data_IF_890711286773
#
_entry.id   IF_890711286773
#
_cell.length_a   1.000
_cell.length_b   1.000
_cell.length_c   1.000
_cell.angle_alpha   90.00
_cell.angle_beta   90.00
_cell.angle_gamma   90.00
#
_symmetry.space_group_name_H-M   'P 1'
#
loop_
_entity.id
_entity.type
_entity.pdbx_description
1 polymer ?
#
# COMPACT_ATOMS: atom_id res chain seq x y z
N UNK A 1 -0.13 -18.19 -16.68
CA UNK A 1 0.23 -17.54 -15.84
C UNK A 1 1.30 -17.17 -17.22
N UNK A 2 1.80 -15.66 -16.75
CA UNK A 2 2.59 -15.40 -18.20
C UNK A 2 3.97 -15.37 -18.39
N UNK A 3 4.39 -15.64 -19.41
CA UNK A 3 6.15 -15.85 -19.77
C UNK A 3 6.98 -14.86 -19.25
N UNK A 4 6.21 -13.16 -19.36
CA UNK A 4 6.75 -12.04 -18.63
C UNK A 4 6.91 -11.91 -17.30
N UNK A 5 5.83 -13.01 -16.42
CA UNK A 5 6.30 -12.94 -15.30
C UNK A 5 7.75 -14.29 -14.40
N UNK A 6 8.02 -14.93 -15.50
CA UNK A 6 9.76 -15.51 -14.64
C UNK A 6 9.87 -14.70 -15.40
N UNK A 7 10.43 -13.83 -16.52
CA UNK A 7 11.63 -12.84 -16.68
C UNK A 7 11.41 -11.44 -15.52
N UNK A 8 10.33 -10.89 -15.04
CA UNK A 8 10.13 -9.81 -14.25
C UNK A 8 11.06 -10.60 -12.86
N UNK A 9 10.64 -11.84 -12.26
CA UNK A 9 11.31 -12.47 -10.93
C UNK A 9 12.44 -12.63 -11.25
N UNK A 10 13.03 -13.11 -12.31
CA UNK A 10 14.34 -13.47 -12.34
C UNK A 10 14.93 -11.96 -12.33
N UNK A 11 14.66 -11.04 -12.60
CA UNK A 11 15.39 -9.81 -12.74
C UNK A 11 15.17 -8.99 -11.80
N UNK A 12 13.77 -9.14 -11.14
CA UNK A 12 13.65 -8.65 -9.76
C UNK A 12 15.03 -9.48 -8.61
N UNK A 13 14.98 -10.83 -8.52
CA UNK A 13 16.34 -11.39 -7.70
C UNK A 13 17.48 -11.20 -8.17
N UNK A 14 17.67 -10.72 -9.51
CA UNK A 14 19.01 -10.60 -9.46
C UNK A 14 19.24 -8.54 -9.30
N UNK A 15 18.47 -7.77 -9.09
CA UNK A 15 18.16 -6.86 -9.02
C UNK A 15 18.36 -5.96 -7.78
N UNK A 16 16.95 -5.91 -7.69
CA UNK A 16 16.40 -5.90 -6.12
C UNK A 16 16.28 -6.15 -5.23
N UNK A 17 15.99 -7.61 -4.85
CA UNK A 17 16.78 -8.26 -3.55
C UNK A 17 17.78 -8.17 -3.51
N UNK A 18 19.02 -8.02 -4.05
CA UNK A 18 20.18 -8.05 -4.04
C UNK A 18 20.83 -6.55 -3.83
N UNK A 19 20.02 -5.84 -3.89
CA UNK A 19 20.31 -3.89 -3.92
C UNK A 19 19.23 -4.19 -2.53
N UNK A 20 18.28 -4.58 -1.87
CA UNK A 20 17.79 -4.23 -0.41
C UNK A 20 18.83 -5.24 -0.06
N UNK A 21 19.27 -6.34 0.17
CA UNK A 21 19.68 -7.25 0.90
C UNK A 21 21.17 -6.81 1.26
N UNK A 22 22.01 -5.21 0.54
CA UNK A 22 23.11 -4.93 0.73
C UNK A 22 22.65 -3.89 2.23
N UNK A 23 21.25 -3.65 1.86
CA UNK A 23 20.99 -2.37 3.21
C UNK A 23 21.70 -1.15 2.77
N UNK A 24 21.47 -0.44 1.59
CA UNK A 24 22.12 0.91 1.38
C UNK A 24 21.05 1.99 2.17
N UNK A 25 21.87 3.17 2.63
CA UNK A 25 21.22 4.32 3.17
C UNK A 25 19.79 4.95 2.24
N UNK A 26 19.03 5.21 3.09
CA UNK A 26 17.69 5.38 3.35
C UNK A 26 17.84 6.66 1.77
N UNK A 27 18.39 7.27 1.87
CA UNK A 27 18.73 8.51 0.42
C UNK A 27 18.95 7.82 -0.84
N UNK A 28 19.91 6.78 -0.69
CA UNK A 28 19.72 5.60 -1.65
C UNK A 28 19.04 4.79 -2.28
N UNK A 29 18.15 4.41 -1.47
CA UNK A 29 16.89 3.73 -1.64
C UNK A 29 15.98 4.87 -2.62
N UNK A 30 15.65 5.74 -1.51
CA UNK A 30 14.32 6.67 -2.18
C UNK A 30 14.88 7.31 -3.46
N UNK A 31 16.23 7.81 -3.77
CA UNK A 31 17.04 7.55 -4.83
C UNK A 31 16.74 7.03 -6.66
N UNK A 32 16.75 5.56 -5.67
CA UNK A 32 17.07 4.62 -6.98
C UNK A 32 15.73 4.23 -7.22
N UNK A 33 14.50 4.06 -6.42
CA UNK A 33 13.33 3.95 -6.60
C UNK A 33 12.63 4.61 -7.53
N UNK A 34 12.14 6.21 -6.88
CA UNK A 34 12.40 6.93 -7.92
C UNK A 34 12.67 7.30 -9.46
N UNK A 35 13.91 6.56 -9.83
CA UNK A 35 14.32 6.85 -10.80
C UNK A 35 13.83 5.73 -11.42
N UNK A 36 13.90 4.35 -11.02
CA UNK A 36 13.48 3.31 -11.76
C UNK A 36 11.81 3.60 -12.20
N UNK A 37 10.69 4.17 -11.02
CA UNK A 37 9.55 4.77 -11.12
C UNK A 37 9.67 5.48 -12.42
N UNK A 38 10.21 6.37 -12.83
CA UNK A 38 10.24 7.04 -13.96
C UNK A 38 10.21 6.26 -15.51
N UNK A 39 11.21 5.77 -15.21
CA UNK A 39 11.54 5.12 -16.18
C UNK A 39 10.47 3.60 -17.02
N UNK A 40 10.28 2.69 -15.35
CA UNK A 40 9.34 1.73 -15.85
C UNK A 40 7.58 2.14 -15.99
N UNK A 41 7.39 3.20 -15.16
CA UNK A 41 6.00 2.70 -15.18
C UNK A 41 5.05 4.33 -15.13
N UNK A 42 4.23 4.20 -16.30
CA UNK A 42 3.58 5.13 -17.04
C UNK A 42 2.64 4.96 -16.97
N UNK A 43 2.06 6.11 -16.47
CA UNK A 43 0.35 6.84 -16.58
C UNK A 43 -0.19 6.27 -18.05
N UNK A 44 -1.63 6.55 -17.92
CA UNK A 44 -2.22 6.43 -19.55
C UNK A 44 -2.11 7.82 -19.76
N UNK A 45 -2.23 8.01 -20.96
CA UNK A 45 -2.18 9.46 -21.30
C UNK A 45 -3.30 10.19 -21.08
N UNK A 46 -2.80 11.68 -21.11
CA UNK A 46 -3.79 12.27 -20.52
C UNK A 46 -4.22 12.82 -19.00
N UNK A 47 -3.62 11.74 -18.46
CA UNK A 47 -3.73 11.59 -16.89
C UNK A 47 -3.09 13.57 -16.14
N UNK A 48 -3.87 13.56 -15.81
CA UNK A 48 -3.53 15.05 -14.51
C UNK A 48 -2.58 14.65 -13.70
N UNK A 49 -1.88 15.05 -13.15
CA UNK A 49 -1.44 15.56 -12.06
C UNK A 49 -0.68 16.52 -11.17
N UNK A 50 -1.28 16.81 -10.32
CA UNK A 50 -1.45 17.86 -9.44
C UNK A 50 -1.10 18.17 -8.33
N UNK A 51 -0.08 18.83 -7.39
CA UNK A 51 0.88 18.53 -6.61
C UNK A 51 -0.20 19.57 -5.32
N UNK A 52 -0.13 19.69 -4.11
CA UNK A 52 -1.65 20.32 -3.26
C UNK A 52 -0.73 20.14 -1.32
N UNK A 53 -1.29 20.39 -0.71
CA UNK A 53 -1.25 20.31 0.86
C UNK A 53 -2.63 19.92 1.17
N UNK A 54 -3.00 19.09 1.86
CA UNK A 54 -4.11 18.75 2.62
C UNK A 54 -3.84 18.59 4.09
N UNK A 55 -4.33 19.72 5.71
CA UNK A 55 -4.04 19.72 6.44
C UNK A 55 -2.37 19.86 6.68
N UNK A 56 -1.12 20.48 6.22
CA UNK A 56 -0.01 21.09 6.11
C UNK A 56 0.42 19.77 5.55
N UNK A 57 0.27 18.46 5.31
CA UNK A 57 0.98 17.52 4.57
C UNK A 57 1.03 17.62 2.99
N UNK A 58 2.08 17.61 2.18
CA UNK A 58 2.36 17.58 0.78
C UNK A 58 1.40 16.31 0.60
N UNK A 59 0.61 16.67 -0.98
CA UNK A 59 -0.09 15.43 -1.59
C UNK A 59 -0.06 15.73 -2.80
N UNK A 60 -0.44 14.46 -3.66
CA UNK A 60 -0.26 14.52 -5.22
C UNK A 60 -1.83 14.18 -5.15
N UNK A 61 -2.37 14.65 -6.10
CA UNK A 61 -3.68 14.11 -6.84
C UNK A 61 -3.31 13.69 -8.14
N UNK A 62 -4.08 12.99 -8.80
CA UNK A 62 -4.17 11.97 -9.88
C UNK A 62 -5.53 11.60 -10.20
N UNK A 63 -5.10 11.95 -11.44
CA UNK A 63 -7.11 11.88 -12.63
C UNK A 63 -6.65 11.22 -13.50
N UNK A 64 -7.38 10.20 -14.14
CA UNK A 64 -7.73 10.15 -15.18
C UNK A 64 -8.00 10.85 -16.32
N UNK A 65 -8.38 10.35 -17.56
CA UNK A 65 -8.35 11.92 -18.46
C UNK A 65 -10.36 11.57 -18.31
N UNK A 66 -10.59 12.80 -18.30
CA UNK A 66 -12.65 12.27 -17.79
C UNK A 66 -12.91 12.66 -16.28
N UNK A 67 -12.17 12.11 -15.51
CA UNK A 67 -12.02 12.22 -14.22
C UNK A 67 -12.13 13.86 -13.73
N UNK A 68 -13.19 14.02 -13.19
CA UNK A 68 -13.25 15.31 -12.12
C UNK A 68 -13.05 15.22 -10.72
N UNK A 69 -12.48 16.39 -10.22
CA UNK A 69 -11.89 16.44 -8.91
C UNK A 69 -12.70 15.86 -7.58
N UNK A 70 -14.34 16.17 -8.13
CA UNK A 70 -15.27 15.44 -7.35
C UNK A 70 -16.23 14.53 -7.48
N UNK A 71 -15.53 13.19 -8.03
CA UNK A 71 -16.31 12.34 -8.98
C UNK A 71 -16.01 11.86 -8.22
N UNK A 72 -17.25 11.34 -7.22
CA UNK A 72 -17.55 9.91 -6.71
C UNK A 72 -16.76 10.16 -5.13
N UNK A 73 -16.49 8.75 -4.56
CA UNK A 73 -15.67 8.38 -3.62
C UNK A 73 -14.07 8.91 -4.12
N UNK A 74 -13.09 9.18 -2.85
CA UNK A 74 -11.99 9.82 -3.36
C UNK A 74 -10.88 8.50 -2.72
N UNK A 75 -9.91 8.18 -3.51
CA UNK A 75 -9.30 7.36 -3.33
C UNK A 75 -7.73 7.80 -2.69
N UNK A 76 -7.90 7.80 -1.23
CA UNK A 76 -6.12 8.41 -0.48
C UNK A 76 -5.90 7.02 -0.42
N UNK A 77 -4.33 7.28 -1.03
CA UNK A 77 -3.29 5.82 -1.27
C UNK A 77 -1.95 6.38 -0.49
N UNK A 78 -1.82 5.22 0.18
CA UNK A 78 -0.45 5.45 0.78
C UNK A 78 0.75 4.38 0.34
N UNK A 79 1.52 4.66 0.02
CA UNK A 79 2.50 4.37 -0.84
C UNK A 79 3.36 3.48 0.08
N UNK A 80 4.04 1.91 -0.61
CA UNK A 80 4.79 1.24 0.11
C UNK A 80 6.39 1.65 0.50
N UNK A 81 6.95 0.87 0.82
CA UNK A 81 8.74 1.61 0.99
C UNK A 81 9.15 1.16 2.57
N UNK A 82 8.24 -0.07 3.33
CA UNK A 82 9.38 -0.06 4.74
C UNK A 82 9.00 1.46 5.80
N UNK A 83 7.86 2.43 5.42
CA UNK A 83 8.46 3.61 6.00
C UNK A 83 9.24 4.20 5.76
N UNK A 84 10.15 3.52 4.90
CA UNK A 84 12.11 4.33 4.98
C UNK A 84 11.94 4.93 3.70
N UNK A 85 11.46 4.58 2.63
CA UNK A 85 11.36 4.94 0.88
C UNK A 85 10.08 4.74 0.62
N UNK A 86 10.11 5.11 -1.07
CA UNK A 86 9.19 5.84 -1.35
C UNK A 86 8.25 6.86 -1.53
N UNK A 87 7.87 6.86 -2.53
CA UNK A 87 6.67 8.74 -2.56
C UNK A 87 5.88 8.76 -3.18
N UNK A 88 4.83 9.79 -3.59
CA UNK A 88 3.50 9.25 -4.20
C UNK A 88 3.92 9.17 -5.71
N UNK A 89 5.34 9.97 -6.24
CA UNK A 89 6.00 9.28 -7.48
C UNK A 89 6.32 8.43 -7.97
N UNK A 90 6.42 7.40 -7.19
CA UNK A 90 6.88 6.11 -7.40
C UNK A 90 5.40 5.19 -7.53
N UNK A 91 4.61 5.83 -7.49
CA UNK A 91 2.42 5.01 -7.26
C UNK A 91 2.09 5.71 -8.22
N UNK A 92 2.40 7.04 -8.98
CA UNK A 92 0.68 7.47 -9.59
C UNK A 92 1.04 7.52 -10.53
N UNK A 93 1.71 6.31 -11.01
CA UNK A 93 1.12 5.89 -12.57
C UNK A 93 0.23 4.48 -12.18
N UNK A 94 0.49 3.59 -11.49
CA UNK A 94 -0.56 2.56 -10.84
C UNK A 94 -1.55 3.03 -10.39
N UNK A 95 -1.94 4.58 -9.72
CA UNK A 95 -3.03 5.26 -9.47
C UNK A 95 -3.74 5.83 -10.46
N UNK A 96 -3.04 6.28 -11.63
CA UNK A 96 -3.32 6.83 -12.69
C UNK A 96 -4.26 5.26 -13.29
N UNK A 97 -3.96 4.50 -13.81
CA UNK A 97 -4.51 2.74 -13.65
C UNK A 97 -5.88 2.58 -13.46
N UNK A 98 -5.88 2.92 -12.22
CA UNK A 98 -6.88 2.61 -10.91
C UNK A 98 -8.09 3.58 -11.22
N UNK A 99 -7.29 5.26 -10.99
CA UNK A 99 -8.33 6.24 -11.86
C UNK A 99 -9.18 6.22 -12.65
N UNK A 100 -8.23 5.68 -14.17
CA UNK A 100 -9.29 5.32 -15.48
C UNK A 100 -9.98 4.12 -15.04
N UNK A 101 -9.30 2.67 -14.63
CA UNK A 101 -10.40 1.86 -14.06
C UNK A 101 -11.78 2.01 -13.43
N UNK A 102 -11.65 2.77 -12.69
CA UNK A 102 -12.87 3.11 -11.57
C UNK A 102 -13.61 4.63 -12.06
N UNK A 103 -13.16 5.24 -12.38
CA UNK A 103 -12.95 7.00 -12.88
C UNK A 103 -13.61 7.84 -11.51
N UNK A 104 -12.72 7.77 -10.50
CA UNK A 104 -12.27 8.20 -9.05
C UNK A 104 -11.13 8.91 -9.15
N UNK A 105 -10.74 10.04 -8.98
CA UNK A 105 -9.96 10.53 -7.94
C UNK A 105 -9.25 10.10 -7.43
N UNK A 106 -7.64 10.19 -7.35
CA UNK A 106 -6.85 10.05 -5.95
C UNK A 106 -5.80 10.88 -4.95
N UNK A 107 -5.58 11.08 -4.27
CA UNK A 107 -5.19 11.49 -3.30
C UNK A 107 -3.57 10.75 -2.71
N UNK A 108 -2.43 11.00 -3.41
CA UNK A 108 -1.20 10.04 -2.51
C UNK A 108 -0.94 11.60 -1.80
N UNK A 109 -0.38 10.95 -0.27
CA UNK A 109 0.18 11.76 1.06
C UNK A 109 1.58 11.11 0.59
N UNK A 110 2.67 12.70 0.68
CA UNK A 110 3.93 12.58 0.93
C UNK A 110 4.38 12.85 2.69
N UNK A 111 3.59 11.37 2.93
CA UNK A 111 3.94 11.36 4.25
C UNK A 111 5.23 11.01 5.32
N UNK A 112 5.49 11.42 6.33
CA UNK A 112 7.28 11.51 6.60
C UNK A 112 7.32 10.48 6.94
N UNK A 113 8.88 10.14 6.49
CA UNK A 113 9.15 9.18 6.62
C UNK A 113 10.06 8.75 7.56
N UNK A 114 10.57 7.47 8.00
CA UNK A 114 11.62 7.05 8.83
C UNK A 114 13.24 7.19 8.09
N UNK A 115 14.07 7.30 9.13
CA UNK A 115 14.61 7.18 10.14
C UNK A 115 14.35 8.83 10.77
N UNK A 116 14.43 9.70 10.02
CA UNK A 116 13.86 11.20 10.34
C UNK A 116 13.36 11.55 10.98
N UNK A 117 11.97 10.39 10.52
CA UNK A 117 10.72 10.78 11.25
C UNK A 117 10.46 9.53 11.67
N UNK A 118 10.44 8.99 12.88
CA UNK A 118 10.06 7.38 13.09
C UNK A 118 8.51 7.86 13.38
N UNK A 119 7.82 6.31 13.93
CA UNK A 119 6.99 6.35 14.14
C UNK A 119 6.37 7.09 15.48
N UNK A 120 5.60 7.75 16.02
CA UNK A 120 3.93 7.44 15.11
C UNK A 120 4.04 8.96 13.73
N UNK A 121 4.73 9.02 13.33
CA UNK A 121 4.93 10.73 12.10
C UNK A 121 4.13 9.95 11.19
N UNK A 122 4.22 8.85 10.38
CA UNK A 122 3.46 8.64 9.17
C UNK A 122 2.27 8.71 9.25
N UNK A 123 1.68 8.24 11.04
CA UNK A 123 -0.04 7.73 11.22
C UNK A 123 -0.64 8.83 11.91
N UNK A 124 0.59 10.11 12.17
CA UNK A 124 -0.04 11.34 12.19
C UNK A 124 -0.47 12.62 10.93
N UNK A 125 0.51 11.98 10.04
CA UNK A 125 0.13 12.65 8.77
C UNK A 125 -0.93 12.13 8.40
N UNK A 126 -1.34 10.75 8.23
CA UNK A 126 -2.60 9.81 7.75
C UNK A 126 -3.56 9.99 8.56
N UNK A 127 -3.65 10.30 9.95
CA UNK A 127 -4.84 11.18 10.66
C UNK A 127 -5.12 12.56 9.79
N UNK A 128 -4.23 13.11 9.88
CA UNK A 128 -4.85 14.52 9.35
C UNK A 128 -4.68 14.60 8.40
N UNK A 129 -4.52 14.30 7.17
CA UNK A 129 -4.93 14.00 6.31
C UNK A 129 -6.61 13.33 5.58
N UNK A 130 -6.34 12.21 6.26
CA UNK A 130 -7.98 11.39 6.33
C UNK A 130 -8.92 12.58 6.75
N UNK A 131 -8.89 13.24 7.84
CA UNK A 131 -9.62 14.03 8.66
C UNK A 131 -10.20 15.26 8.50
N UNK A 132 -9.45 15.65 7.18
CA UNK A 132 -9.52 17.13 6.91
C UNK A 132 -10.07 16.55 4.79
N UNK A 133 -10.40 15.34 4.74
CA UNK A 133 -10.95 14.66 3.61
C UNK A 133 -12.14 14.13 3.97
N UNK A 134 -12.38 13.80 5.14
CA UNK A 134 -13.32 12.64 5.71
C UNK A 134 -14.69 12.87 5.14
N UNK A 135 -15.15 14.39 5.29
CA UNK A 135 -16.24 15.05 5.08
C UNK A 135 -16.82 15.25 3.66
N UNK A 136 -15.82 14.82 2.92
CA UNK A 136 -16.10 14.56 1.28
C UNK A 136 -17.60 14.14 0.68
N UNK A 137 -17.71 14.62 -0.37
CA UNK A 137 -19.27 14.02 -0.95
C UNK A 137 -18.90 12.37 -1.66
N UNK A 138 -19.25 11.67 -1.50
CA UNK A 138 -19.37 10.12 -1.64
C UNK A 138 -17.82 9.42 -0.57
N UNK A 139 -17.72 10.32 0.20
CA UNK A 139 -16.29 9.50 1.20
C UNK A 139 -15.28 9.10 0.85
N UNK A 140 -14.75 8.48 1.47
CA UNK A 140 -13.07 8.20 1.00
C UNK A 140 -13.00 6.72 0.82
N UNK A 141 -12.37 6.35 -0.32
CA UNK A 141 -11.79 4.90 -0.02
C UNK A 141 -10.19 4.91 0.61
N UNK A 142 -9.91 3.83 1.19
CA UNK A 142 -8.47 3.75 1.78
C UNK A 142 -7.89 3.15 0.85
N UNK A 143 -6.52 2.95 1.06
CA UNK A 143 -5.90 2.46 -0.11
C UNK A 143 -4.44 2.43 0.08
N UNK A 144 -3.48 1.11 0.14
CA UNK A 144 -2.11 1.09 0.24
C UNK A 144 -1.36 -0.29 -0.19
N UNK A 145 0.05 -0.29 -0.03
CA UNK A 145 0.38 -0.72 -0.33
C UNK A 145 1.76 -1.42 0.73
N UNK A 146 2.33 -2.94 0.62
CA UNK A 146 3.51 -3.36 1.36
C UNK A 146 3.25 -2.02 3.25
N UNK A 147 3.97 -1.15 3.38
CA UNK A 147 4.15 -0.87 4.87
C UNK A 147 2.73 0.13 4.55
N UNK A 148 2.68 0.68 3.46
CA UNK A 148 1.29 1.78 3.01
C UNK A 148 -0.29 1.23 3.13
N UNK A 149 -0.32 -0.16 3.09
CA UNK A 149 -1.11 -1.03 3.24
C UNK A 149 -1.55 -1.46 5.07
N UNK A 150 -0.10 -1.21 5.41
CA UNK A 150 -0.51 -1.15 6.58
C UNK A 150 -0.87 -0.16 7.66
N UNK A 151 -0.52 1.30 7.00
CA UNK A 151 -0.70 2.79 7.42
C UNK A 151 -2.13 2.79 7.14
N UNK A 152 -2.47 2.38 6.01
CA UNK A 152 -4.18 2.37 5.60
C UNK A 152 -5.31 1.13 7.04
N UNK A 153 -5.00 0.30 6.75
CA UNK A 153 -5.63 -0.59 7.96
C UNK A 153 -5.61 0.49 9.30
N UNK A 154 -4.54 0.58 9.50
CA UNK A 154 -4.29 1.48 11.12
C UNK A 154 -5.04 2.68 10.86
N UNK A 155 -5.14 3.38 10.04
CA UNK A 155 -6.10 4.48 9.98
C UNK A 155 -7.42 3.78 9.95
N UNK A 156 -7.88 3.07 9.14
CA UNK A 156 -9.02 2.15 9.13
C UNK A 156 -9.29 2.14 10.45
N UNK A 157 -8.87 0.96 11.53
CA UNK A 157 -8.96 1.19 12.80
C UNK A 157 -9.28 2.15 14.00
N UNK A 158 -8.15 3.19 13.07
CA UNK A 158 -8.64 4.12 14.15
C UNK A 158 -9.80 5.20 14.13
N UNK A 159 -9.97 5.07 12.58
CA UNK A 159 -11.42 5.56 12.53
C UNK A 159 -13.09 5.02 12.89
N UNK A 160 -12.92 3.82 13.26
CA UNK A 160 -14.22 2.69 13.37
C UNK A 160 -14.47 2.76 14.83
N UNK A 161 -13.41 3.59 15.68
CA UNK A 161 -14.05 3.78 17.03
C UNK A 161 -14.50 5.10 17.07
N UNK A 162 -14.88 6.30 16.16
CA UNK A 162 -15.42 7.01 16.05
C UNK A 162 -17.17 6.61 15.36
N UNK A 163 -18.43 6.56 16.14
CA UNK A 163 -19.33 6.38 15.16
C UNK A 163 -19.90 7.46 14.08
N UNK A 164 -20.08 7.05 13.21
CA UNK A 164 -20.95 7.70 11.87
C UNK A 164 -19.67 7.91 10.56
N UNK A 165 -18.85 7.94 10.44
CA UNK A 165 -17.61 8.72 9.61
C UNK A 165 -16.29 7.91 9.67
N UNK A 166 -16.53 6.38 8.96
CA UNK A 166 -15.18 5.62 8.55
C UNK A 166 -15.06 6.02 6.82
N UNK A 167 -14.79 5.53 6.59
CA UNK A 167 -13.58 5.01 5.23
C UNK A 167 -14.86 4.01 4.72
N UNK A 168 -15.14 4.50 3.10
CA UNK A 168 -16.63 3.79 2.45
C UNK A 168 -15.82 2.23 2.25
N UNK A 169 -14.61 2.30 1.93
CA UNK A 169 -14.43 0.62 1.84
C UNK A 169 -12.56 1.12 1.97
N UNK A 170 -12.12 -0.23 2.23
CA UNK A 170 -10.34 -0.13 2.35
C UNK A 170 -9.50 -1.18 1.47
N UNK A 171 -8.60 -1.07 0.69
CA UNK A 171 -7.57 -1.98 -0.02
C UNK A 171 -6.21 -2.00 0.21
N UNK A 172 -5.90 -3.10 0.34
CA UNK A 172 -4.10 -3.43 0.64
C UNK A 172 -3.27 -4.40 -0.61
N UNK A 173 -2.55 -3.76 -0.75
CA UNK A 173 -1.43 -4.72 -1.57
C UNK A 173 -0.56 -5.15 -0.64
N UNK A 174 -0.20 -6.53 -0.84
CA UNK A 174 0.85 -7.05 0.16
C UNK A 174 1.17 -6.35 1.29
N UNK A 175 0.04 -6.12 2.48
CA UNK A 175 0.24 -5.33 3.72
C UNK A 175 1.11 -5.72 4.60
N UNK A 176 1.62 -5.04 5.34
CA UNK A 176 2.74 -5.33 6.48
C UNK A 176 1.79 -4.55 7.58
N UNK A 177 1.33 -5.60 8.31
CA UNK A 177 -0.32 -5.60 9.49
C UNK A 177 0.75 -6.16 10.91
N UNK A 178 1.78 -6.73 11.01
CA UNK A 178 2.33 -7.20 11.83
C UNK A 178 4.05 -6.49 12.54
N UNK A 179 4.35 -5.35 12.88
CA UNK A 179 5.45 -4.84 12.76
C UNK A 179 6.50 -5.73 14.00
N UNK A 180 5.76 -6.72 14.76
CA UNK A 180 6.62 -7.54 15.77
C UNK A 180 7.48 -9.02 14.54
N UNK A 181 7.08 -8.84 13.27
CA UNK A 181 7.46 -9.79 12.08
C UNK A 181 6.73 -11.53 12.67
N UNK A 182 5.74 -11.44 13.40
CA UNK A 182 5.66 -12.73 13.61
C UNK A 182 4.88 -13.75 13.03
N UNK A 183 5.17 -13.42 11.57
CA UNK A 183 4.52 -14.24 9.96
C UNK A 183 5.47 -15.58 9.67
N UNK A 184 5.19 -16.67 9.87
CA UNK A 184 5.85 -18.03 9.39
C UNK A 184 6.46 -17.48 8.02
N UNK A 185 5.63 -17.19 7.68
CA UNK A 185 6.18 -17.06 5.83
C UNK A 185 7.00 -16.17 5.49
N UNK A 186 7.41 -15.14 6.44
CA UNK A 186 9.01 -14.43 6.82
C UNK A 186 10.13 -15.40 6.70
N UNK A 187 10.17 -16.31 7.13
CA UNK A 187 10.90 -17.57 7.08
C UNK A 187 10.95 -18.81 6.00
N UNK A 188 9.60 -19.17 5.95
CA UNK A 188 9.04 -20.12 4.42
C UNK A 188 9.57 -19.59 3.41
N UNK A 189 9.27 -18.47 3.33
CA UNK A 189 9.08 -17.65 1.69
C UNK A 189 10.53 -16.63 1.81
N UNK A 190 11.26 -16.63 2.47
CA UNK A 190 12.78 -16.18 2.62
C UNK A 190 13.18 -16.44 1.01
N UNK A 191 13.26 -17.45 0.72
CA UNK A 191 14.20 -17.80 -0.85
C UNK A 191 13.33 -17.77 -1.72
N UNK A 192 11.98 -17.91 -1.78
CA UNK A 192 11.30 -17.78 -2.95
C UNK A 192 10.23 -16.02 -3.73
N UNK A 193 10.38 -15.20 -2.17
CA UNK A 193 10.42 -14.26 -2.44
C UNK A 193 11.40 -13.62 -3.47
N UNK A 194 10.87 -13.06 -4.49
CA UNK A 194 12.26 -12.46 -5.68
C UNK A 194 12.51 -10.90 -5.26
N UNK A 195 11.86 -10.31 -4.42
CA UNK A 195 12.13 -8.79 -4.37
C UNK A 195 12.54 -8.17 -2.51
N UNK A 196 11.96 -9.13 -1.74
CA UNK A 196 12.01 -8.48 -0.45
C UNK A 196 13.05 -9.94 0.40
N UNK A 197 14.25 -9.03 0.70
CA UNK A 197 15.49 -10.26 1.65
C UNK A 197 14.31 -10.23 3.01
N UNK A 198 14.34 -11.22 3.39
CA UNK A 198 13.96 -11.53 4.94
C UNK A 198 14.94 -10.94 5.91
N UNK A 199 16.19 -10.81 5.64
CA UNK A 199 17.09 -10.56 6.70
C UNK A 199 17.36 -9.20 6.51
N UNK A 200 16.50 -8.38 5.74
CA UNK A 200 16.74 -7.40 5.99
C UNK A 200 14.97 -6.58 6.55
N UNK A 201 14.08 -6.92 6.73
CA UNK A 201 13.05 -6.98 7.34
C UNK A 201 12.88 -6.11 9.26
N UNK A 202 14.01 -6.68 10.19
CA UNK A 202 14.50 -6.37 10.97
C UNK A 202 14.85 -4.70 11.19
N UNK A 203 15.60 -4.80 10.26
CA UNK A 203 16.37 -2.97 10.20
C UNK A 203 15.59 -2.23 9.84
N UNK A 204 14.57 -2.97 8.71
CA UNK A 204 13.76 -1.72 8.54
C UNK A 204 12.83 -1.12 9.62
N UNK A 205 12.15 -2.47 10.20
CA UNK A 205 11.29 -2.12 11.22
C UNK A 205 11.90 -0.99 12.39
N UNK A 206 12.99 -1.26 13.16
CA UNK A 206 13.95 -0.87 13.89
C UNK A 206 13.85 0.34 13.44
N UNK A 207 14.02 1.02 11.80
CA UNK A 207 14.44 2.53 11.65
C UNK A 207 13.06 2.80 11.72
N UNK A 208 11.97 2.21 11.32
CA UNK A 208 10.39 2.76 11.62
C UNK A 208 10.12 3.28 12.99
N UNK A 209 10.30 2.03 13.64
CA UNK A 209 10.10 2.38 15.33
C UNK A 209 10.82 2.79 16.53
N UNK A 210 12.35 2.95 16.16
CA UNK A 210 13.41 3.56 17.11
C UNK A 210 13.27 3.27 18.19
N UNK A 211 12.67 2.08 18.61
CA UNK A 211 12.38 1.87 19.99
C UNK A 211 10.84 2.14 20.70
N UNK A 212 10.02 2.07 19.93
CA UNK A 212 8.88 1.98 20.23
C UNK A 212 8.07 0.52 19.72
N UNK A 213 7.05 0.08 21.08
CA UNK A 213 6.60 -0.76 21.09
C UNK A 213 6.01 -1.24 19.09
N UNK A 214 6.31 -2.78 18.89
CA UNK A 214 6.14 -3.21 17.78
C UNK A 214 4.62 -3.30 17.71
N UNK A 215 3.78 -4.06 19.29
CA UNK A 215 2.89 -4.42 19.16
C UNK A 215 1.52 -3.15 19.41
N UNK A 216 1.98 -2.30 19.19
CA UNK A 216 1.29 -1.11 19.23
C UNK A 216 0.21 -1.24 17.94
N UNK A 217 -1.08 -0.92 18.23
CA UNK A 217 -2.00 -1.33 16.99
C UNK A 217 -1.94 0.03 15.97
N UNK A 218 -1.37 1.20 15.75
CA UNK A 218 -1.28 1.76 14.80
C UNK A 218 0.02 1.37 14.01
N UNK A 219 0.82 0.56 14.55
CA UNK A 219 2.36 0.03 14.17
C UNK A 219 2.25 -1.11 12.92
N UNK A 220 1.00 -2.21 13.99
CA UNK A 220 0.88 -3.07 13.63
C UNK A 220 -0.94 -3.65 14.14
N UNK A 221 -1.25 -3.13 12.83
CA UNK A 221 -2.84 -2.90 12.54
C UNK A 221 -3.93 -4.36 12.84
N UNK A 222 -2.91 -5.44 12.51
CA UNK A 222 -3.20 -6.99 12.99
C UNK A 222 -3.97 -7.32 14.26
N UNK A 223 -2.98 -5.97 15.39
CA UNK A 223 -3.40 -5.87 16.97
C UNK A 223 -5.18 -4.89 17.34
N UNK A 224 -5.70 -4.70 16.15
CA UNK A 224 -6.36 -3.15 16.55
C UNK A 224 -7.62 -4.04 16.07
N UNK A 225 -8.91 -3.33 16.45
CA UNK A 225 -10.07 -3.57 16.39
C UNK A 225 -11.16 -3.03 15.31
N UNK A 226 -12.07 -3.87 14.75
CA UNK A 226 -12.29 -3.11 13.36
C UNK A 226 -13.98 -3.47 13.20
N UNK A 227 -14.70 -3.61 14.69
CA UNK A 227 -15.78 -3.92 14.44
C UNK A 227 -16.30 -2.26 13.83
N UNK A 228 -17.34 -3.05 12.82
CA UNK A 228 -18.12 -2.01 11.90
C UNK A 228 -17.15 -0.64 10.83
N UNK A 229 -16.30 -1.40 10.73
CA UNK A 229 -15.62 -1.31 9.52
C UNK A 229 -16.36 -1.27 7.70
N UNK A 230 -16.22 -1.01 7.22
CA UNK A 230 -16.32 -0.89 5.91
C UNK A 230 -15.69 -2.19 5.25
N UNK A 231 -16.06 -2.77 4.03
CA UNK A 231 -15.88 -3.58 3.47
C UNK A 231 -14.32 -3.51 2.94
N UNK A 232 -13.30 -4.60 2.70
CA UNK A 232 -11.81 -4.36 2.78
C UNK A 232 -11.52 -5.80 1.85
N UNK A 233 -11.26 -5.01 1.20
CA UNK A 233 -9.98 -5.96 -0.25
C UNK A 233 -8.40 -5.85 -0.16
N UNK A 234 -7.85 -7.23 0.06
CA UNK A 234 -6.77 -7.66 0.21
C UNK A 234 -6.16 -8.21 -0.90
N UNK A 235 -4.59 -8.22 -1.19
CA UNK A 235 -4.03 -9.02 -2.31
C UNK A 235 -2.68 -9.41 -1.94
N UNK A 236 -2.29 -10.60 -1.50
CA UNK A 236 -0.77 -11.29 -1.30
C UNK A 236 -0.49 -12.00 -2.65
N UNK A 237 0.81 -12.42 -2.57
CA UNK A 237 1.40 -13.72 -3.73
C UNK A 237 1.48 -14.21 -2.56
N UNK A 238 1.54 -15.92 -2.68
CA UNK A 238 1.91 -16.97 -2.02
C UNK A 238 3.15 -17.55 -1.81
N UNK A 239 4.16 -16.65 -2.45
CA UNK A 239 5.27 -16.36 -2.79
C UNK A 239 6.06 -15.37 -1.69
N UNK A 240 5.71 -14.50 -1.17
CA UNK A 240 5.77 -13.33 -0.47
C UNK A 240 6.26 -13.29 1.18
N UNK A 241 7.28 -12.81 1.54
CA UNK A 241 7.39 -12.59 2.78
C UNK A 241 6.38 -12.24 4.09
N UNK A 242 5.43 -11.41 3.35
CA UNK A 242 4.34 -11.01 4.02
C UNK A 242 2.81 -11.48 3.58
N UNK A 243 2.70 -12.95 3.11
CA UNK A 243 1.83 -13.83 2.98
C UNK A 243 0.84 -13.73 3.99
N UNK A 244 1.34 -14.15 5.27
CA UNK A 244 0.75 -14.44 6.65
C UNK A 244 0.34 -13.32 7.42
N UNK A 245 0.94 -11.94 7.06
CA UNK A 245 0.53 -10.99 7.00
C UNK A 245 -0.98 -10.50 6.90
N UNK A 246 -1.38 -10.70 5.34
CA UNK A 246 -2.23 -10.71 4.46
C UNK A 246 -3.33 -11.56 5.42
N UNK A 247 -3.44 -13.16 5.22
CA UNK A 247 -4.03 -14.21 5.82
C UNK A 247 -4.26 -13.60 7.35
N UNK A 248 -3.40 -13.44 8.03
CA UNK A 248 -4.01 -13.22 9.50
C UNK A 248 -4.24 -12.04 9.59
N UNK A 249 -4.43 -10.94 9.22
CA UNK A 249 -5.24 -9.50 8.75
C UNK A 249 -6.59 -10.04 8.22
N UNK A 250 -6.66 -10.87 7.02
CA UNK A 250 -8.26 -11.09 6.42
C UNK A 250 -9.03 -12.56 7.84
N UNK A 251 -7.80 -13.09 8.67
CA UNK A 251 -9.06 -13.63 9.64
C UNK A 251 -9.66 -12.60 10.44
N UNK A 252 -8.44 -11.74 11.08
CA UNK A 252 -8.80 -10.97 12.09
C UNK A 252 -10.18 -9.67 11.86
N UNK A 253 -9.89 -9.51 10.48
CA UNK A 253 -11.56 -8.47 9.69
C UNK A 253 -12.65 -9.51 10.33
N UNK A 254 -12.56 -10.54 9.50
CA UNK A 254 -13.32 -11.55 9.37
C UNK A 254 -14.50 -12.05 10.85
N UNK A 255 -12.98 -12.34 11.83
CA UNK A 255 -13.93 -12.46 12.77
C UNK A 255 -14.44 -11.47 13.85
N UNK A 256 -14.26 -9.95 13.82
CA UNK A 256 -15.06 -8.78 13.61
C UNK A 256 -15.96 -8.46 12.37
N UNK A 257 -16.60 -9.61 12.29
CA UNK A 257 -18.13 -9.28 11.17
C UNK A 257 -17.35 -7.98 9.81
N UNK A 258 -16.45 -8.25 9.45
CA UNK A 258 -16.01 -7.03 8.43
C UNK A 258 -16.16 -7.98 7.13
N UNK A 259 -17.01 -7.32 6.08
CA UNK A 259 -16.40 -7.81 4.81
C UNK A 259 -15.44 -7.85 4.06
N UNK A 260 -14.52 -8.85 3.90
CA UNK A 260 -13.47 -9.33 3.24
C UNK A 260 -13.54 -10.14 1.80
N UNK A 261 -12.77 -9.64 0.74
CA UNK A 261 -12.48 -9.82 -0.23
C UNK A 261 -10.53 -10.59 -0.16
N UNK A 262 -10.27 -11.63 -0.42
CA UNK A 262 -9.44 -12.16 -0.04
C UNK A 262 -8.36 -12.42 -1.61
N UNK A 263 -7.65 -12.24 -1.89
CA UNK A 263 -7.05 -12.58 -3.28
C UNK A 263 -5.46 -13.19 -3.12
N UNK A 264 -4.96 -13.77 -3.41
CA UNK A 264 -3.36 -14.69 -2.95
C UNK A 264 -3.43 -15.23 -4.17
N UNK A 265 -2.08 -14.39 -4.89
CA UNK A 265 -2.17 -14.57 -6.11
C UNK A 265 -0.82 -15.92 -6.27
N UNK A 266 -0.39 -16.70 -7.47
CA UNK A 266 0.83 -17.59 -7.30
C UNK A 266 1.88 -17.01 -8.06
N UNK A 267 3.09 -16.68 -6.92
CA UNK A 267 4.32 -16.68 -7.82
C UNK A 267 4.14 -15.05 -8.52
N UNK A 268 3.78 -14.69 -7.76
CA UNK A 268 3.89 -12.74 -8.51
C UNK A 268 4.80 -11.74 -7.52
N UNK A 269 5.94 -11.19 -7.30
CA UNK A 269 6.33 -10.46 -6.93
C UNK A 269 5.38 -9.83 -6.08
N UNK A 270 6.47 -9.19 -4.88
CA UNK A 270 5.79 -8.26 -3.80
C UNK A 270 4.97 -7.01 -4.85
N UNK A 271 3.88 -6.75 -4.15
CA UNK A 271 3.18 -5.40 -4.54
C UNK A 271 2.51 -5.48 -6.50
N UNK A 272 2.79 -7.08 -6.54
CA UNK A 272 2.82 -6.74 -8.12
C UNK A 272 2.26 -5.74 -8.94
N UNK A 273 0.84 -5.72 -8.18
CA UNK A 273 0.22 -4.42 -9.24
C UNK A 273 0.50 -3.56 -9.81
N UNK A 274 1.89 -2.80 -9.34
CA UNK A 274 2.97 -1.42 -9.80
C UNK A 274 3.50 -2.01 -10.65
N UNK A 275 3.17 -3.09 -11.30
CA UNK A 275 4.11 -3.85 -12.69
C UNK A 275 3.46 -3.47 -13.66
N UNK A 276 1.96 -3.03 -13.63
CA UNK A 276 1.23 -3.40 -14.37
C UNK A 276 1.07 -2.45 -15.79
N UNK A 277 2.05 -1.93 -15.97
CA UNK A 277 3.00 -1.58 -17.50
C UNK A 277 2.98 -2.80 -18.43
N UNK A 278 3.73 -3.62 -17.30
CA UNK A 278 4.09 -4.89 -18.42
C UNK A 278 3.65 -6.29 -17.94
N UNK A 279 2.84 -6.33 -16.69
CA UNK A 279 2.49 -8.13 -16.07
C UNK A 279 1.28 -7.87 -16.53
N UNK A 280 0.72 -8.87 -16.96
CA UNK A 280 -0.71 -9.04 -17.56
C UNK A 280 -1.18 -9.39 -16.69
N UNK A 281 -0.75 -9.72 -14.99
CA UNK A 281 -1.56 -10.43 -14.34
C UNK A 281 -1.92 -9.13 -13.09
N UNK A 282 -0.74 -8.01 -13.17
CA UNK A 282 -1.28 -6.75 -12.84
C UNK A 282 -2.43 -5.95 -13.17
N UNK A 283 -2.26 -6.24 -14.43
CA UNK A 283 -3.96 -5.65 -14.98
C UNK A 283 -4.69 -6.38 -14.87
N UNK A 284 -5.06 -7.53 -14.60
CA UNK A 284 -5.97 -8.50 -14.18
C UNK A 284 -6.29 -7.86 -12.70
N UNK A 285 -5.95 -8.07 -11.62
CA UNK A 285 -5.48 -7.46 -9.97
C UNK A 285 -6.14 -6.11 -10.16
N UNK A 286 -5.54 -5.05 -11.69
CA UNK A 286 -6.51 -3.57 -10.97
C UNK A 286 -7.94 -3.43 -11.67
N UNK A 287 -7.78 -4.28 -12.41
CA UNK A 287 -9.11 -4.60 -12.96
C UNK A 287 -10.75 -5.08 -12.24
N UNK A 288 -10.03 -6.01 -11.21
CA UNK A 288 -10.92 -6.44 -9.99
C UNK A 288 -10.77 -6.33 -9.11
N UNK A 289 -10.14 -4.75 -9.12
CA UNK A 289 -9.88 -4.06 -7.76
C UNK A 289 -10.91 -3.38 -8.20
N UNK A 290 -10.69 -2.68 -9.30
CA UNK A 290 -11.50 -1.54 -9.94
C UNK A 290 -13.67 -2.19 -9.89
N UNK A 291 -13.52 -3.06 -10.33
CA UNK A 291 -14.99 -4.20 -10.15
C UNK A 291 -15.28 -3.96 -8.76
N UNK A 292 -14.66 -4.31 -7.17
CA UNK A 292 -15.03 -4.45 -6.37
C UNK A 292 -15.58 -2.99 -6.01
N UNK A 293 -14.48 -2.24 -6.22
CA UNK A 293 -14.78 -0.80 -6.13
C UNK A 293 -15.69 -0.15 -6.47
N UNK A 294 -16.40 -0.54 -7.72
CA UNK A 294 -17.65 -0.46 -8.30
C UNK A 294 -19.20 -0.66 -7.72
N UNK A 295 -18.50 -2.31 -7.45
CA UNK A 295 -19.52 -2.69 -6.82
C UNK A 295 -20.22 -2.52 -4.93
N UNK A 296 -18.91 -1.10 -4.59
CA UNK A 296 -19.44 -0.66 -3.39
C UNK A 296 -21.03 0.38 -3.34
#
# INVERSE_FOLDING_TARGET
MSVVRHLLNGWLRLTEKRLLARGPAPDVLRRSFERKARWFFHAPRGTRFEDGHVAGVPVHWVRAPGVGRESGPLILYFHGGGYVFGAPRTHRAMLAEVSRLTGLPACLPDYRKAPEHPFPAAMEDALAVYGALAARPGGVILGGDSAGGGLALSLLAGCTRQEGSGPVATFAFSPLTDARLAGESLRRNAEADVMLPASRADSLIEMYLQGADPSDPRASPLLAGFAGAGPVWLAASDTEILLDDTRRMAAVLRDQGVAVTETIAHDLPHVWPIFHNVLPEARATLRDLAGWIKSL
#
